data_IF_778381825812
#
_entry.id   IF_778381825812
#
_cell.length_a   1.000
_cell.length_b   1.000
_cell.length_c   1.000
_cell.angle_alpha   90.00
_cell.angle_beta   90.00
_cell.angle_gamma   90.00
#
_symmetry.space_group_name_H-M   'P 1'
#
loop_
_entity.id
_entity.type
_entity.pdbx_description
1 polymer ?
#
# COMPACT_ATOMS: atom_id res chain seq x y z
N UNK A 1 55.67 -48.13 -31.53
CA UNK A 1 54.92 -46.79 -31.92
C UNK A 1 53.48 -46.97 -31.61
N UNK A 2 52.73 -45.28 -30.41
CA UNK A 2 51.95 -45.28 -29.96
C UNK A 2 51.02 -44.34 -30.71
N UNK A 3 50.01 -45.02 -31.08
CA UNK A 3 49.39 -43.23 -31.58
C UNK A 3 48.71 -42.41 -30.82
N UNK A 4 48.61 -41.14 -31.30
CA UNK A 4 48.13 -39.70 -30.30
C UNK A 4 46.68 -40.03 -30.20
N UNK A 5 46.19 -39.95 -28.94
CA UNK A 5 44.48 -40.02 -29.33
C UNK A 5 44.45 -38.98 -28.98
N UNK A 6 43.23 -37.77 -29.89
CA UNK A 6 42.75 -37.01 -29.86
C UNK A 6 41.81 -36.54 -28.96
N UNK A 7 41.60 -35.50 -28.26
CA UNK A 7 40.67 -35.02 -27.00
C UNK A 7 39.18 -34.90 -27.67
N UNK A 8 38.10 -35.44 -27.27
CA UNK A 8 37.11 -35.43 -26.98
C UNK A 8 36.31 -33.78 -26.61
N UNK A 9 35.62 -32.95 -27.92
CA UNK A 9 35.35 -32.08 -27.47
C UNK A 9 33.59 -31.99 -27.47
N UNK A 10 33.54 -31.69 -25.58
CA UNK A 10 31.92 -31.75 -25.41
C UNK A 10 31.20 -30.46 -25.74
N UNK A 11 30.71 -30.50 -26.60
CA UNK A 11 29.49 -29.42 -27.17
C UNK A 11 28.73 -29.20 -25.77
N UNK A 12 28.54 -28.26 -25.06
CA UNK A 12 27.60 -27.76 -23.98
C UNK A 12 26.52 -27.36 -24.78
N UNK A 13 25.05 -27.50 -25.38
CA UNK A 13 24.45 -26.76 -26.04
C UNK A 13 23.53 -26.05 -24.88
N UNK A 14 23.87 -24.82 -24.79
CA UNK A 14 22.91 -23.34 -24.32
C UNK A 14 22.05 -23.43 -24.96
N UNK A 15 20.43 -24.04 -23.90
CA UNK A 15 19.54 -23.49 -24.47
C UNK A 15 19.09 -22.67 -23.44
N UNK A 16 19.07 -21.35 -24.48
CA UNK A 16 18.91 -19.91 -24.12
C UNK A 16 16.72 -19.92 -23.84
N UNK A 17 16.61 -20.42 -22.90
CA UNK A 17 14.89 -19.89 -22.08
C UNK A 17 14.48 -18.80 -22.30
N UNK A 18 13.80 -18.79 -23.69
CA UNK A 18 13.32 -17.77 -24.06
C UNK A 18 11.67 -17.32 -22.84
N UNK A 19 11.88 -16.72 -21.95
CA UNK A 19 11.28 -16.09 -21.50
C UNK A 19 9.59 -15.07 -21.93
N UNK A 20 9.21 -15.96 -22.21
CA UNK A 20 7.79 -15.10 -22.98
C UNK A 20 7.28 -14.36 -22.05
N UNK A 21 6.85 -12.97 -21.92
CA UNK A 21 5.79 -12.37 -21.08
C UNK A 21 4.68 -13.16 -21.26
N UNK A 22 4.26 -13.30 -19.82
CA UNK A 22 2.85 -13.62 -19.93
C UNK A 22 1.74 -12.58 -20.27
N UNK A 23 0.88 -13.19 -20.90
CA UNK A 23 -0.33 -11.86 -21.34
C UNK A 23 -0.88 -11.09 -19.96
N UNK A 24 -0.98 -9.59 -20.20
CA UNK A 24 -1.05 -9.09 -18.95
C UNK A 24 -3.17 -9.97 -18.85
N UNK A 25 -3.33 -10.49 -18.02
CA UNK A 25 -4.59 -10.48 -17.46
C UNK A 25 -5.83 -9.77 -18.26
N UNK A 26 -6.69 -9.77 -18.83
CA UNK A 26 -7.30 -8.91 -19.93
C UNK A 26 -8.32 -9.07 -17.89
N UNK A 27 -8.87 -7.78 -17.72
CA UNK A 27 -9.85 -7.33 -16.81
C UNK A 27 -10.80 -8.25 -16.93
N UNK A 28 -11.45 -8.95 -15.57
CA UNK A 28 -12.62 -9.48 -15.36
C UNK A 28 -14.15 -8.78 -15.76
N UNK A 29 -14.86 -9.04 -16.38
CA UNK A 29 -16.31 -8.11 -16.27
C UNK A 29 -16.50 -7.44 -15.31
N UNK A 30 -16.32 -8.34 -14.16
CA UNK A 30 -16.46 -7.84 -12.54
C UNK A 30 -15.80 -6.61 -12.54
N UNK A 31 -14.68 -6.60 -12.27
CA UNK A 31 -13.61 -5.52 -12.34
C UNK A 31 -13.74 -4.47 -13.36
N UNK A 32 -14.41 -4.74 -14.60
CA UNK A 32 -14.61 -3.64 -15.61
C UNK A 32 -15.53 -2.80 -14.97
N UNK A 33 -16.79 -3.54 -14.45
CA UNK A 33 -18.09 -3.42 -14.03
C UNK A 33 -17.85 -2.27 -12.23
N UNK A 34 -16.55 -2.70 -11.44
CA UNK A 34 -16.11 -1.70 -10.76
C UNK A 34 -15.65 -0.68 -11.05
N UNK A 35 -14.74 -0.99 -11.46
CA UNK A 35 -14.22 0.48 -12.03
C UNK A 35 -14.91 1.60 -12.54
N UNK A 36 -15.80 1.09 -13.34
CA UNK A 36 -17.42 1.94 -13.86
C UNK A 36 -17.98 2.77 -13.06
N UNK A 37 -18.32 1.67 -11.46
CA UNK A 37 -18.87 2.31 -10.45
C UNK A 37 -18.51 3.07 -9.73
N UNK A 38 -17.01 3.23 -9.50
CA UNK A 38 -15.82 3.97 -8.76
C UNK A 38 -16.33 5.57 -9.86
N UNK A 39 -15.94 5.41 -11.36
CA UNK A 39 -15.48 6.42 -12.22
C UNK A 39 -17.28 7.25 -11.75
N UNK A 40 -18.15 6.29 -12.20
CA UNK A 40 -19.36 6.94 -11.98
C UNK A 40 -19.76 8.10 -10.68
N UNK A 41 -19.52 7.38 -9.83
CA UNK A 41 -19.46 8.07 -8.19
C UNK A 41 -18.41 9.22 -8.05
N UNK A 42 -17.38 8.89 -8.42
CA UNK A 42 -16.47 10.10 -8.70
C UNK A 42 -16.83 11.40 -9.60
N UNK A 43 -17.23 11.15 -10.54
CA UNK A 43 -18.27 12.06 -11.49
C UNK A 43 -18.59 13.38 -11.18
N UNK A 44 -19.73 13.27 -10.07
CA UNK A 44 -20.26 13.90 -9.27
C UNK A 44 -19.73 14.31 -7.98
N UNK A 45 -18.59 14.13 -7.54
CA UNK A 45 -17.81 14.60 -6.68
C UNK A 45 -16.81 15.69 -7.05
N UNK A 46 -16.87 16.82 -6.25
CA UNK A 46 -15.48 18.07 -6.58
C UNK A 46 -14.48 17.57 -6.10
N UNK A 47 -13.51 17.83 -7.07
CA UNK A 47 -12.12 17.90 -6.39
C UNK A 47 -11.18 16.51 -7.19
N UNK A 48 -10.31 16.23 -6.66
CA UNK A 48 -9.37 15.07 -7.57
C UNK A 48 -9.91 13.49 -6.69
N UNK A 49 -9.95 12.73 -7.04
CA UNK A 49 -9.37 10.87 -6.51
C UNK A 49 -8.86 10.39 -7.44
N UNK A 50 -7.77 9.76 -6.72
CA UNK A 50 -6.95 8.35 -7.39
C UNK A 50 -7.51 7.33 -6.27
N UNK A 51 -7.85 6.06 -6.80
CA UNK A 51 -8.09 5.15 -6.56
C UNK A 51 -7.76 3.65 -7.14
N UNK A 52 -6.79 3.21 -6.25
CA UNK A 52 -6.61 1.33 -6.44
C UNK A 52 -6.74 0.71 -5.11
N UNK A 53 -7.65 -0.89 -5.70
CA UNK A 53 -7.76 -1.35 -4.80
C UNK A 53 -7.27 -3.15 -5.74
N UNK A 54 -6.56 -3.85 -4.46
CA UNK A 54 -6.09 -4.93 -4.98
C UNK A 54 -6.00 -6.31 -4.37
N UNK A 55 -6.69 -7.03 -4.48
CA UNK A 55 -7.50 -8.82 -3.93
C UNK A 55 -5.93 -8.94 -3.91
N UNK A 56 -5.70 -9.57 -2.38
CA UNK A 56 -4.47 -10.15 -2.20
C UNK A 56 -4.23 -11.69 -2.65
N UNK A 57 -5.37 -11.89 -3.06
CA UNK A 57 -5.09 -13.48 -3.32
C UNK A 57 -4.93 -14.04 -4.07
N UNK A 58 -5.58 -13.50 -5.76
CA UNK A 58 -5.78 -13.03 -6.53
C UNK A 58 -5.18 -12.06 -8.08
N UNK A 59 -4.70 -11.45 -7.15
CA UNK A 59 -3.82 -10.04 -7.50
C UNK A 59 -4.93 -9.28 -8.36
N UNK A 60 -6.15 -10.03 -8.76
CA UNK A 60 -6.59 -8.53 -9.21
C UNK A 60 -7.11 -7.12 -9.02
N UNK A 61 -7.03 -6.07 -9.56
CA UNK A 61 -6.98 -5.00 -9.28
C UNK A 61 -7.73 -3.62 -10.18
N UNK A 62 -8.28 -3.49 -9.35
CA UNK A 62 -9.14 -1.99 -9.93
C UNK A 62 -8.29 -0.64 -9.56
N UNK A 63 -8.54 0.12 -10.41
CA UNK A 63 -7.88 1.62 -9.98
C UNK A 63 -8.62 2.32 -11.20
N UNK A 64 -8.91 4.00 -10.22
CA UNK A 64 -9.53 4.92 -11.24
C UNK A 64 -8.16 6.36 -11.33
N UNK A 65 -7.64 6.58 -11.70
CA UNK A 65 -6.56 7.54 -11.77
C UNK A 65 -5.49 6.95 -11.00
N UNK A 66 -5.39 5.60 -11.16
CA UNK A 66 -4.66 5.15 -10.48
C UNK A 66 -2.40 5.38 -10.32
N UNK A 67 -2.43 5.73 -11.72
CA UNK A 67 -0.85 6.56 -12.01
C UNK A 67 -1.12 7.89 -11.96
N UNK A 68 -1.84 8.50 -11.30
CA UNK A 68 -1.92 10.13 -11.15
C UNK A 68 -1.31 10.30 -9.61
N UNK A 69 0.25 11.32 -9.51
CA UNK A 69 0.27 10.84 -8.67
C UNK A 69 -0.52 12.51 -7.51
N UNK A 70 -0.37 12.01 -6.27
CA UNK A 70 -1.13 12.86 -5.04
C UNK A 70 -0.65 12.76 -4.00
N UNK A 71 -0.42 14.43 -2.76
CA UNK A 71 0.44 14.36 -1.90
C UNK A 71 -0.01 12.84 -0.99
N UNK A 72 1.33 12.43 -0.06
CA UNK A 72 0.86 11.18 0.21
C UNK A 72 -0.08 11.67 1.75
N UNK A 73 0.82 12.94 2.24
CA UNK A 73 0.29 13.18 3.36
C UNK A 73 0.94 12.00 4.46
N UNK A 74 0.59 12.40 5.60
CA UNK A 74 1.18 11.25 7.04
C UNK A 74 0.53 9.69 6.18
N UNK A 75 0.41 9.10 4.84
CA UNK A 75 0.23 7.85 4.41
C UNK A 75 1.62 7.42 4.33
N UNK A 76 2.85 8.42 4.07
CA UNK A 76 3.84 7.87 3.81
C UNK A 76 4.47 7.00 5.54
N UNK A 77 4.08 6.82 6.59
CA UNK A 77 4.21 6.43 7.69
C UNK A 77 4.52 5.46 7.76
N UNK A 78 3.80 4.31 6.68
CA UNK A 78 3.94 2.89 6.32
C UNK A 78 5.28 2.95 5.43
N UNK A 79 5.40 3.63 4.88
CA UNK A 79 7.03 3.50 4.08
C UNK A 79 8.24 3.60 5.20
N UNK A 80 8.00 4.48 6.14
CA UNK A 80 8.91 4.61 7.17
C UNK A 80 9.26 3.93 8.36
N UNK A 81 7.99 3.03 8.56
CA UNK A 81 7.98 2.20 9.44
C UNK A 81 8.51 0.73 9.02
N UNK A 82 7.85 0.05 7.59
CA UNK A 82 8.37 -0.54 6.43
C UNK A 82 10.31 -0.36 6.37
N UNK A 83 10.31 0.75 6.28
CA UNK A 83 11.94 0.71 6.20
C UNK A 83 12.79 0.16 7.73
N UNK A 84 12.20 0.98 8.75
CA UNK A 84 12.83 0.73 10.23
C UNK A 84 12.53 -0.67 10.48
N UNK A 85 11.51 -1.26 9.96
CA UNK A 85 11.16 -2.62 10.53
C UNK A 85 12.23 -4.20 9.78
N UNK A 86 12.28 -3.58 7.97
CA UNK A 86 13.65 -4.09 7.29
C UNK A 86 14.84 -4.19 8.17
N UNK A 87 15.41 -2.80 8.86
CA UNK A 87 16.32 -3.05 9.48
C UNK A 87 16.51 -3.67 10.70
N UNK A 88 14.90 -3.87 11.08
CA UNK A 88 15.07 -4.68 12.73
C UNK A 88 15.14 -6.37 12.16
N UNK A 89 14.37 -6.91 11.00
CA UNK A 89 14.52 -8.30 10.19
C UNK A 89 16.24 -7.98 9.95
N UNK A 90 16.86 -7.34 9.30
CA UNK A 90 18.24 -7.81 9.31
C UNK A 90 19.06 -7.18 10.62
N UNK A 91 18.65 -7.11 11.52
CA UNK A 91 19.68 -7.24 12.37
C UNK A 91 20.46 -5.63 12.81
N UNK A 92 20.12 -5.15 12.58
CA UNK A 92 20.88 -4.03 12.45
C UNK A 92 20.18 -2.93 13.36
N UNK A 93 18.75 -2.97 13.67
CA UNK A 93 17.71 -2.20 14.35
C UNK A 93 17.23 -3.12 15.62
N UNK A 94 16.63 -2.54 16.83
CA UNK A 94 15.84 -3.07 17.64
C UNK A 94 14.61 -2.49 17.83
N UNK A 95 13.23 -2.90 17.93
CA UNK A 95 11.95 -2.44 18.60
C UNK A 95 12.38 -1.77 19.78
N UNK A 96 13.65 -2.19 20.77
CA UNK A 96 14.04 -1.78 21.89
C UNK A 96 14.98 -0.52 21.67
N UNK A 97 14.98 -0.27 20.88
CA UNK A 97 16.07 1.03 20.73
C UNK A 97 15.78 2.44 21.04
N UNK A 98 16.37 2.98 21.66
CA UNK A 98 16.00 4.30 22.48
C UNK A 98 16.24 5.33 21.51
N UNK A 99 15.41 5.90 21.41
CA UNK A 99 14.89 6.89 20.64
C UNK A 99 14.38 8.22 20.86
N UNK A 100 15.25 8.95 21.24
CA UNK A 100 14.66 10.26 22.38
C UNK A 100 13.70 9.84 23.90
N UNK A 101 14.43 8.88 24.46
CA UNK A 101 13.70 8.34 25.71
C UNK A 101 13.23 7.64 25.50
N UNK A 102 12.48 7.19 24.67
CA UNK A 102 11.45 6.05 24.17
C UNK A 102 11.93 4.69 23.46
N UNK A 103 11.69 3.68 23.40
CA UNK A 103 11.44 2.32 22.86
C UNK A 103 10.83 2.79 21.54
N UNK A 104 11.90 2.56 20.25
CA UNK A 104 11.79 2.72 19.04
C UNK A 104 10.26 1.97 18.78
N UNK A 105 9.84 0.94 19.23
CA UNK A 105 7.92 0.17 19.20
C UNK A 105 7.23 1.54 19.42
N UNK A 106 7.53 1.99 20.35
CA UNK A 106 6.09 3.09 21.14
C UNK A 106 6.53 4.43 20.31
N UNK A 107 7.57 4.61 19.64
CA UNK A 107 7.36 5.93 18.77
C UNK A 107 6.87 5.62 17.79
N UNK A 108 7.09 4.44 17.19
CA UNK A 108 5.77 3.57 15.73
C UNK A 108 4.73 3.66 16.41
N UNK A 109 4.32 3.66 17.82
CA UNK A 109 2.77 3.01 17.64
C UNK A 109 2.50 5.05 17.72
N UNK A 110 3.04 5.33 18.30
CA UNK A 110 2.56 7.11 18.14
C UNK A 110 2.65 7.46 16.86
N UNK A 111 3.30 7.31 15.94
CA UNK A 111 3.47 7.39 14.56
C UNK A 111 2.31 6.68 13.57
N UNK A 112 2.29 5.60 14.05
CA UNK A 112 1.22 4.93 13.29
C UNK A 112 -0.36 4.99 13.80
N UNK A 113 -0.62 4.83 15.16
CA UNK A 113 -1.71 5.14 15.61
C UNK A 113 -2.08 6.75 15.86
N UNK A 114 -1.61 7.23 16.14
CA UNK A 114 -2.16 8.68 16.38
C UNK A 114 -1.87 9.95 15.36
N UNK A 115 -0.72 9.33 14.36
CA UNK A 115 -0.39 9.89 13.22
C UNK A 115 0.83 11.06 14.23
N UNK A 116 1.52 11.25 15.10
CA UNK A 116 2.11 11.74 15.32
C UNK A 116 3.27 12.30 14.63
N UNK A 117 3.27 13.86 14.36
CA UNK A 117 4.82 14.10 13.27
C UNK A 117 6.10 14.15 14.41
N UNK A 118 5.97 14.76 15.24
CA UNK A 118 7.44 14.36 15.95
C UNK A 118 7.73 12.93 16.37
N UNK A 119 7.18 12.35 16.55
CA UNK A 119 7.34 10.63 16.21
C UNK A 119 7.76 10.44 15.35
N UNK A 120 6.93 10.49 14.33
CA UNK A 120 7.67 10.50 12.31
C UNK A 120 8.77 11.04 12.41
N UNK A 121 9.58 12.25 12.64
CA UNK A 121 10.58 12.83 12.40
C UNK A 121 11.58 12.55 13.24
N UNK A 122 11.45 11.69 14.72
CA UNK A 122 12.20 11.69 15.62
C UNK A 122 12.78 9.87 15.13
N UNK A 123 11.78 8.92 14.05
CA UNK A 123 12.33 7.79 13.93
C UNK A 123 12.45 7.93 12.14
N UNK A 124 12.10 8.86 11.59
CA UNK A 124 12.69 8.67 10.05
C UNK A 124 14.61 9.79 10.36
N UNK A 125 14.99 10.39 11.06
CA UNK A 125 16.07 11.00 11.42
C UNK A 125 16.86 9.70 11.80
N UNK A 126 16.45 8.89 12.94
CA UNK A 126 17.55 7.24 13.08
C UNK A 126 17.74 6.89 11.89
N UNK A 127 16.98 6.39 10.99
CA UNK A 127 17.01 5.46 9.69
C UNK A 127 17.87 6.76 8.05
N UNK A 128 18.37 8.09 8.48
CA UNK A 128 18.93 8.78 7.90
C UNK A 128 18.17 10.01 7.12
N UNK A 129 16.77 9.88 7.18
CA UNK A 129 15.55 11.17 6.41
C UNK A 129 15.35 10.62 5.72
N UNK A 130 15.00 11.08 4.27
CA UNK A 130 13.81 11.28 3.51
C UNK A 130 14.19 10.41 2.52
N UNK A 131 15.91 10.14 2.44
CA UNK A 131 16.85 10.06 1.14
C UNK A 131 16.73 8.19 1.75
N UNK A 132 16.97 7.97 3.34
CA UNK A 132 16.90 6.40 3.14
C UNK A 132 15.46 5.60 2.98
N UNK A 133 14.37 6.19 2.87
CA UNK A 133 13.31 5.97 2.47
C UNK A 133 13.22 5.89 1.21
N UNK A 134 13.29 6.54 0.30
CA UNK A 134 13.54 6.13 -1.14
C UNK A 134 14.58 5.60 -2.17
N UNK A 135 15.73 5.54 -0.80
CA UNK A 135 16.75 4.50 -1.45
C UNK A 135 16.32 2.56 -1.22
N UNK A 136 15.22 2.84 0.05
CA UNK A 136 14.42 1.77 0.20
C UNK A 136 13.21 1.72 -0.63
N UNK A 137 12.59 2.04 -0.79
CA UNK A 137 11.42 2.51 -2.02
C UNK A 137 11.72 1.61 -3.43
N UNK A 138 12.82 2.16 -3.15
CA UNK A 138 13.68 1.85 -5.02
C UNK A 138 14.28 0.93 -4.83
N UNK A 139 14.71 -0.02 -3.93
CA UNK A 139 15.44 -1.12 -3.49
C UNK A 139 14.18 -2.26 -3.62
N UNK A 140 12.66 -2.23 -3.29
CA UNK A 140 11.73 -2.74 -2.82
C UNK A 140 10.90 -2.84 -4.83
N UNK A 141 11.53 -1.99 -5.76
CA UNK A 141 10.80 -1.57 -6.90
C UNK A 141 9.75 -1.41 -6.93
N UNK A 142 9.21 -0.25 -5.99
CA UNK A 142 8.17 0.57 -6.06
C UNK A 142 8.28 1.60 -6.34
N UNK A 143 7.98 1.57 -8.07
CA UNK A 143 8.01 3.12 -8.57
C UNK A 143 6.65 4.07 -7.93
N UNK A 144 6.46 5.27 -8.70
CA UNK A 144 5.40 6.20 -8.41
C UNK A 144 5.32 6.66 -7.03
N UNK A 145 6.40 6.90 -5.55
CA UNK A 145 6.41 6.96 -4.52
C UNK A 145 7.83 7.25 -4.25
N UNK A 146 7.22 8.92 -3.64
CA UNK A 146 8.47 9.76 -3.85
C UNK A 146 8.66 10.41 -2.13
N UNK A 147 9.44 10.31 -1.19
CA UNK A 147 9.56 10.93 -0.64
C UNK A 147 10.55 11.97 -0.26
N UNK A 148 10.74 13.40 -0.16
CA UNK A 148 11.38 14.23 0.02
C UNK A 148 12.05 15.03 1.31
N UNK A 149 10.92 15.40 1.75
CA UNK A 149 10.94 15.98 3.28
C UNK A 149 10.39 15.51 4.27
N UNK A 150 11.00 16.08 5.42
CA UNK A 150 11.00 15.70 6.36
C UNK A 150 9.22 16.00 7.03
N UNK A 151 8.16 15.44 7.82
CA UNK A 151 6.94 16.01 8.30
C UNK A 151 7.27 17.92 8.53
N UNK A 152 8.40 18.00 9.46
CA UNK A 152 8.42 19.39 9.88
C UNK A 152 8.69 20.16 8.95
N UNK A 153 9.45 19.84 7.68
CA UNK A 153 9.65 20.64 6.56
C UNK A 153 8.37 20.58 5.90
N UNK A 154 7.84 19.66 5.17
CA UNK A 154 6.31 19.77 4.47
C UNK A 154 5.11 21.04 4.88
N UNK A 155 5.24 20.23 6.71
CA UNK A 155 4.35 21.43 7.80
C UNK A 155 4.91 22.76 6.86
N UNK A 156 6.29 23.22 7.15
CA UNK A 156 6.43 24.83 7.17
C UNK A 156 6.40 24.98 5.82
N UNK A 157 6.69 24.44 4.69
CA UNK A 157 6.70 24.74 3.78
C UNK A 157 5.24 25.23 3.00
N UNK A 158 4.45 24.36 4.04
CA UNK A 158 2.48 24.59 3.74
C UNK A 158 2.58 23.83 2.28
N UNK A 159 2.74 22.37 1.84
CA UNK A 159 2.55 21.76 0.84
C UNK A 159 1.30 22.09 -0.29
N UNK A 160 1.85 22.89 -1.30
CA UNK A 160 0.44 23.12 -2.07
C UNK A 160 -0.01 21.95 -2.74
N UNK A 161 -1.28 21.94 -3.22
CA UNK A 161 -1.78 21.10 -3.88
C UNK A 161 -1.47 20.02 -5.26
N UNK A 162 -0.60 21.27 -5.72
CA UNK A 162 0.13 21.08 -7.32
C UNK A 162 1.60 20.59 -6.76
N UNK A 163 2.35 20.32 -5.28
CA UNK A 163 3.55 19.86 -5.15
C UNK A 163 3.59 18.89 -6.15
N UNK A 164 4.99 18.43 -6.53
CA UNK A 164 5.32 17.48 -7.19
C UNK A 164 6.19 16.37 -5.57
N UNK A 165 6.50 16.77 -4.81
CA UNK A 165 7.21 16.49 -3.81
C UNK A 165 6.06 15.73 -2.81
N UNK A 166 7.20 14.17 -2.00
CA UNK A 166 6.29 13.68 -1.15
C UNK A 166 5.18 12.79 -1.70
N UNK A 167 4.80 12.31 -2.20
CA UNK A 167 4.03 11.91 -3.83
C UNK A 167 3.96 10.23 -3.82
N UNK A 168 2.53 10.09 -3.71
CA UNK A 168 2.64 8.57 -4.33
C UNK A 168 1.35 8.84 -5.69
N UNK A 169 1.37 7.53 -6.35
CA UNK A 169 0.36 6.79 -6.94
C UNK A 169 -0.63 6.23 -6.45
N UNK A 170 -1.76 5.89 -6.76
CA UNK A 170 -2.83 4.47 -5.83
C UNK A 170 -2.09 3.39 -6.15
N UNK A 171 -1.50 3.16 -7.12
CA UNK A 171 -1.49 1.90 -7.74
C UNK A 171 0.08 1.69 -7.04
N UNK A 172 1.33 2.32 -6.85
CA UNK A 172 2.03 2.54 -5.96
C UNK A 172 1.76 2.34 -4.25
N UNK A 173 1.19 2.97 -4.13
CA UNK A 173 0.41 2.31 -2.55
C UNK A 173 -0.19 1.26 -2.22
N UNK A 174 -0.85 0.78 -3.01
CA UNK A 174 -1.24 -0.95 -3.28
C UNK A 174 -0.44 -1.47 -3.14
N UNK A 175 0.63 -1.57 -4.19
CA UNK A 175 1.97 -2.22 -4.50
C UNK A 175 2.93 -2.12 -3.36
N UNK A 176 2.86 -0.80 -2.50
CA UNK A 176 3.83 -1.06 -1.19
C UNK A 176 2.79 -2.09 -0.09
N UNK A 177 1.49 -1.93 0.35
CA UNK A 177 0.64 -3.06 0.76
C UNK A 177 0.70 -4.12 0.46
N UNK A 178 0.88 -4.47 -0.71
CA UNK A 178 0.75 -6.46 -1.22
C UNK A 178 2.19 -6.68 -0.42
N UNK A 179 3.32 -5.90 -0.63
CA UNK A 179 4.16 -6.41 -0.54
C UNK A 179 4.44 -6.19 1.08
N UNK A 180 3.74 -5.38 1.89
CA UNK A 180 3.76 -5.59 3.39
C UNK A 180 3.10 -6.79 4.12
N UNK A 181 2.08 -7.02 3.06
CA UNK A 181 0.87 -8.44 3.07
C UNK A 181 1.91 -9.88 2.90
N UNK A 182 2.36 -9.62 1.88
CA UNK A 182 2.87 -11.00 1.24
C UNK A 182 4.32 -11.70 2.16
N UNK A 183 4.67 -10.93 2.73
CA UNK A 183 6.40 -11.12 3.66
C UNK A 183 7.37 -11.25 2.58
N UNK A 184 7.43 -10.30 1.71
CA UNK A 184 8.46 -10.04 0.39
C UNK A 184 9.33 -9.12 1.36
N UNK A 185 9.15 -8.02 1.92
CA UNK A 185 9.85 -7.14 2.63
C UNK A 185 10.16 -6.65 4.23
N UNK A 186 9.20 -7.85 4.70
CA UNK A 186 9.03 -7.86 6.44
C UNK A 186 9.01 -9.32 6.69
N UNK A 187 9.29 -9.61 7.84
CA UNK A 187 9.16 -11.14 8.40
C UNK A 187 7.91 -10.91 8.88
N UNK A 188 7.41 -12.18 9.26
CA UNK A 188 5.98 -12.44 10.05
C UNK A 188 6.12 -11.70 11.08
N UNK A 189 6.50 -11.68 12.41
CA UNK A 189 6.56 -10.82 13.19
C UNK A 189 6.58 -9.12 13.10
N UNK A 190 7.18 -8.98 11.97
CA UNK A 190 7.20 -7.31 12.04
C UNK A 190 5.82 -6.94 10.90
N UNK A 191 5.70 -8.00 10.46
CA UNK A 191 4.70 -7.77 9.69
C UNK A 191 3.45 -7.57 10.51
N UNK A 192 3.61 -8.35 11.23
CA UNK A 192 2.00 -8.66 12.40
C UNK A 192 2.43 -7.29 13.31
N UNK A 193 3.41 -7.06 13.75
CA UNK A 193 3.38 -5.92 14.62
C UNK A 193 3.09 -4.67 13.87
N UNK A 194 3.56 -4.56 12.68
CA UNK A 194 2.98 -3.51 11.75
C UNK A 194 1.30 -3.08 11.64
N UNK A 195 0.65 -4.29 10.93
CA UNK A 195 -0.77 -4.59 10.96
C UNK A 195 -1.71 -4.00 12.33
N UNK A 196 -1.00 -5.16 13.55
CA UNK A 196 -1.58 -4.82 14.52
C UNK A 196 -1.80 -3.30 15.22
N UNK A 197 -0.80 -2.45 14.82
CA UNK A 197 -0.46 -0.81 15.23
C UNK A 197 -1.44 -0.21 14.34
N UNK A 198 -1.65 -0.92 12.80
CA UNK A 198 -2.66 0.05 11.88
C UNK A 198 -4.10 -0.46 11.92
N UNK A 199 -4.06 -1.88 12.88
CA UNK A 199 -5.77 -2.06 13.20
C UNK A 199 -6.66 -1.44 14.17
N UNK A 200 -5.66 -0.53 14.73
CA UNK A 200 -5.63 0.62 16.34
C UNK A 200 -5.81 1.58 15.93
N UNK A 201 -5.29 2.40 14.63
CA UNK A 201 -5.89 3.76 13.95
C UNK A 201 -6.77 4.43 14.03
N UNK A 202 -6.14 6.01 15.27
CA UNK A 202 -7.28 6.35 16.33
C UNK A 202 -7.60 7.44 15.22
N UNK A 203 -7.45 7.76 13.77
CA UNK A 203 -7.54 8.66 12.53
C UNK A 203 -8.53 8.13 11.92
N UNK A 204 -9.33 8.81 11.10
CA UNK A 204 -10.42 8.50 9.91
C UNK A 204 -11.33 7.83 10.10
N UNK A 205 -12.10 7.50 11.35
CA UNK A 205 -12.98 7.20 11.64
C UNK A 205 -14.23 7.26 10.90
N UNK A 206 -14.35 8.17 9.86
CA UNK A 206 -15.60 8.77 8.63
C UNK A 206 -14.33 8.37 7.65
N UNK A 207 -13.30 7.98 7.41
CA UNK A 207 -12.89 7.10 6.08
C UNK A 207 -13.30 5.45 5.34
N UNK A 208 -12.46 5.00 5.15
CA UNK A 208 -12.54 3.69 4.85
C UNK A 208 -13.66 2.88 5.78
N UNK A 209 -13.35 2.90 7.24
CA UNK A 209 -14.42 2.36 8.35
C UNK A 209 -15.40 2.29 8.18
N UNK A 210 -16.22 3.89 7.79
CA UNK A 210 -17.21 4.50 8.38
C UNK A 210 -18.63 3.74 8.01
N UNK A 211 -18.35 3.19 6.42
CA UNK A 211 -19.76 2.93 5.85
C UNK A 211 -19.93 1.22 5.91
N UNK A 212 -18.52 0.29 6.39
CA UNK A 212 -18.37 -1.35 6.05
C UNK A 212 -19.00 -1.51 7.06
N UNK A 213 -19.59 -2.99 6.69
CA UNK A 213 -20.08 -3.83 7.86
C UNK A 213 -19.95 -3.81 9.13
N UNK A 214 -20.69 -3.70 10.04
CA UNK A 214 -20.20 -3.79 11.77
C UNK A 214 -18.86 -5.34 11.17
N UNK A 215 -17.88 -4.76 12.37
CA UNK A 215 -17.21 -6.34 12.62
C UNK A 215 -16.25 -6.39 11.65
N UNK A 216 -16.55 -5.31 10.19
CA UNK A 216 -15.20 -5.42 9.15
C UNK A 216 -13.94 -5.54 9.78
N UNK A 217 -12.89 -5.90 9.44
CA UNK A 217 -11.63 -5.77 9.74
C UNK A 217 -11.18 -4.57 9.04
N UNK A 218 -10.57 -3.70 9.83
CA UNK A 218 -9.56 -2.67 8.51
C UNK A 218 -8.44 -2.39 9.53
N UNK A 219 -7.21 -2.63 8.48
CA UNK A 219 -6.20 -2.13 9.29
C UNK A 219 -5.73 -0.83 7.77
N UNK A 220 -5.53 0.60 8.92
CA UNK A 220 -5.43 1.90 8.26
C UNK A 220 -4.34 2.45 8.62
N UNK A 221 -3.88 3.30 7.19
CA UNK A 221 -3.22 4.92 7.67
C UNK A 221 -4.02 5.86 7.00
N UNK A 222 -4.55 6.41 8.00
CA UNK A 222 -4.90 8.20 7.09
C UNK A 222 -3.37 9.19 6.96
N UNK A 223 -4.15 10.03 5.69
CA UNK A 223 -2.98 10.87 5.55
C UNK A 223 -3.92 12.69 5.45
N UNK A 224 -3.56 13.73 6.14
CA UNK A 224 -4.23 15.11 5.83
C UNK A 224 -3.60 16.06 6.01
N UNK A 225 -3.93 16.98 5.09
CA UNK A 225 -3.46 17.96 5.37
C UNK A 225 -4.44 18.88 4.26
N UNK A 226 -4.01 20.47 4.22
CA UNK A 226 -5.39 21.54 3.49
C UNK A 226 -5.32 20.70 2.64
N UNK A 227 -6.66 20.91 1.87
CA UNK A 227 -7.39 20.12 0.80
C UNK A 227 -6.83 18.61 0.16
N UNK A 228 -6.09 18.18 1.22
CA UNK A 228 -5.62 16.91 1.14
C UNK A 228 -6.77 15.65 1.84
N UNK A 229 -7.10 15.13 1.82
CA UNK A 229 -7.37 13.43 2.48
C UNK A 229 -7.66 12.51 2.11
N UNK A 230 -6.70 11.37 2.50
CA UNK A 230 -6.10 9.97 2.35
C UNK A 230 -6.32 9.20 2.89
N UNK A 231 -6.79 7.57 2.45
CA UNK A 231 -6.87 6.58 3.86
C UNK A 231 -6.65 5.30 2.72
N UNK A 232 -5.73 4.72 3.10
CA UNK A 232 -5.13 3.41 2.75
C UNK A 232 -4.86 2.79 3.96
N UNK A 233 -5.18 1.15 3.05
CA UNK A 233 -4.48 -0.23 4.19
C UNK A 233 -5.44 -1.34 3.93
N UNK A 234 -6.01 -2.10 4.66
CA UNK A 234 -6.52 -3.28 4.01
C UNK A 234 -7.77 -3.38 4.36
N UNK A 235 -8.99 -4.00 4.06
CA UNK A 235 -10.05 -4.27 4.17
C UNK A 235 -10.21 -6.22 4.16
N UNK A 236 -10.55 -6.71 5.32
CA UNK A 236 -10.47 -8.11 5.51
C UNK A 236 -12.36 -8.58 4.83
N UNK A 237 -11.86 -9.36 3.95
CA UNK A 237 -13.70 -9.68 3.70
C UNK A 237 -14.14 -10.78 4.54
N UNK A 238 -15.39 -11.04 4.29
CA UNK A 238 -16.39 -12.11 4.82
C UNK A 238 -15.35 -13.50 4.89
N UNK A 239 -14.89 -13.72 3.55
CA UNK A 239 -13.65 -15.29 3.64
C UNK A 239 -12.41 -15.19 3.95
N UNK A 240 -11.93 -13.94 4.63
CA UNK A 240 -11.19 -14.53 5.12
C UNK A 240 -9.93 -13.54 4.52
N UNK A 241 -10.34 -13.05 3.10
CA UNK A 241 -9.02 -12.55 2.10
C UNK A 241 -9.00 -11.38 2.17
N UNK A 242 -8.19 -10.74 2.15
CA UNK A 242 -7.78 -9.11 1.90
C UNK A 242 -7.63 -7.94 0.95
N UNK A 243 -8.08 -7.44 0.83
CA UNK A 243 -7.71 -6.21 -0.43
C UNK A 243 -7.45 -5.09 -0.02
N UNK A 244 -6.15 -4.98 -0.44
CA UNK A 244 -5.57 -3.53 -0.29
C UNK A 244 -5.94 -2.51 -1.00
N UNK A 245 -6.49 -1.52 -0.76
CA UNK A 245 -7.03 -0.05 -0.58
C UNK A 245 -6.36 1.20 -0.41
N UNK A 246 -6.14 2.15 -1.35
CA UNK A 246 -5.64 3.02 -1.56
C UNK A 246 -6.91 4.09 -1.79
N UNK A 247 -6.83 4.94 -1.02
CA UNK A 247 -7.76 6.22 -1.73
C UNK A 247 -6.87 7.71 -1.14
N UNK A 248 -6.35 8.63 -2.26
CA UNK A 248 -6.17 9.97 -2.25
C UNK A 248 -7.49 10.33 -2.91
N UNK A 249 -7.45 12.34 -1.84
CA UNK A 249 -8.66 12.82 -2.35
C UNK A 249 -7.50 14.43 -2.42
N UNK A 250 -7.88 15.29 -3.40
CA UNK A 250 -7.32 16.19 -3.22
C UNK A 250 -8.27 17.39 -3.78
N UNK A 251 -8.27 18.75 -3.12
CA UNK A 251 -9.96 19.48 -3.56
C UNK A 251 -11.11 19.40 -2.82
N UNK A 252 -11.84 19.73 -4.06
CA UNK A 252 -13.49 19.75 -3.64
C UNK A 252 -13.72 19.98 -1.82
N UNK A 253 -15.30 19.51 -1.69
CA UNK A 253 -15.63 19.42 -0.21
C UNK A 253 -15.94 17.61 0.19
N UNK A 254 -15.98 17.50 1.30
CA UNK A 254 -16.61 16.23 2.08
C UNK A 254 -15.81 14.71 1.30
N UNK A 255 -14.47 15.44 1.31
CA UNK A 255 -13.27 13.82 0.95
C UNK A 255 -13.67 12.39 1.68
N UNK A 256 -13.89 13.11 3.06
CA UNK A 256 -13.98 11.95 3.70
C UNK A 256 -15.45 11.16 3.57
N UNK A 257 -16.61 11.31 3.57
CA UNK A 257 -17.69 10.47 3.30
C UNK A 257 -17.50 10.25 1.84
N UNK A 258 -17.01 10.53 0.80
CA UNK A 258 -16.63 9.93 -0.38
C UNK A 258 -15.65 9.10 -0.51
N UNK A 259 -14.64 8.92 0.25
CA UNK A 259 -13.77 7.79 0.54
C UNK A 259 -14.24 6.31 1.57
N UNK A 260 -15.27 6.86 2.18
CA UNK A 260 -16.29 6.05 2.62
C UNK A 260 -16.92 4.81 1.79
N UNK A 261 -17.84 5.80 0.85
CA UNK A 261 -18.58 5.26 -0.23
C UNK A 261 -17.56 4.87 -1.33
N UNK A 262 -16.36 5.33 -1.80
CA UNK A 262 -15.43 4.08 -2.22
C UNK A 262 -15.23 2.98 -1.57
N UNK A 263 -14.83 3.01 -0.76
CA UNK A 263 -14.58 1.37 -0.17
C UNK A 263 -15.58 0.82 0.38
N UNK A 264 -17.06 1.11 0.47
CA UNK A 264 -18.13 0.29 0.38
C UNK A 264 -18.40 -0.08 -0.99
N UNK A 265 -18.25 0.68 -1.76
CA UNK A 265 -18.34 0.32 -3.37
C UNK A 265 -17.33 -0.83 -3.40
N UNK A 266 -16.37 -0.72 -3.23
CA UNK A 266 -15.00 -2.04 -2.84
C UNK A 266 -15.82 -3.18 -2.43
N UNK A 267 -16.13 -2.76 -0.92
CA UNK A 267 -16.24 -4.15 -0.07
C UNK A 267 -17.10 -4.70 -0.95
N UNK A 268 -18.44 -3.85 -0.99
CA UNK A 268 -19.66 -4.69 -1.71
C UNK A 268 -19.54 -5.88 -3.03
N UNK A 269 -18.48 -5.35 -3.96
CA UNK A 269 -18.16 -6.05 -5.48
C UNK A 269 -17.89 -7.07 -5.03
N UNK A 270 -16.33 -6.91 -4.21
CA UNK A 270 -15.75 -7.51 -3.67
C UNK A 270 -16.38 -9.05 -2.54
N UNK A 271 -17.59 -8.76 -2.26
CA UNK A 271 -18.58 -9.55 -1.48
C UNK A 271 -19.10 -10.42 -2.38
N UNK A 272 -20.11 -9.60 -3.40
CA UNK A 272 -20.96 -10.04 -4.35
C UNK A 272 -20.39 -11.12 -5.22
N UNK A 273 -18.94 -11.00 -5.62
CA UNK A 273 -18.09 -11.57 -6.24
C UNK A 273 -18.05 -13.49 -5.70
N UNK A 274 -17.85 -13.19 -4.67
CA UNK A 274 -17.69 -13.96 -3.62
C UNK A 274 -19.04 -15.11 -3.60
N UNK A 275 -19.98 -14.46 -3.64
CA UNK A 275 -21.55 -15.34 -3.07
C UNK A 275 -22.00 -15.79 -4.55
N UNK A 276 -21.16 -14.96 -6.00
CA UNK A 276 -21.79 -15.48 -7.13
C UNK A 276 -21.14 -17.04 -7.43
N UNK A 277 -19.76 -16.82 -6.92
CA UNK A 277 -19.10 -18.16 -7.23
C UNK A 277 -18.79 -19.02 -6.16
N UNK A 278 -19.75 -18.88 -4.91
CA UNK A 278 -20.32 -20.20 -4.07
C UNK A 278 -21.31 -20.82 -4.66
N UNK A 279 -22.42 -19.95 -4.59
CA UNK A 279 -23.72 -20.65 -5.76
C UNK A 279 -23.15 -21.46 -7.33
N UNK A 280 -22.31 -20.96 -7.69
CA UNK A 280 -22.25 -21.79 -9.43
C UNK A 280 -21.19 -23.06 -8.38
N UNK A 281 -20.61 -23.04 -7.38
CA UNK A 281 -20.10 -24.64 -7.26
C UNK A 281 -20.97 -25.24 -6.41
N UNK A 282 -22.38 -24.70 -6.13
CA UNK A 282 -22.93 -25.45 -5.00
C UNK A 282 -23.97 -25.76 -6.14
N UNK A 283 -24.37 -25.22 -6.97
CA UNK A 283 -25.19 -25.79 -8.68
C UNK A 283 -24.17 -27.00 -9.65
N UNK A 284 -22.77 -27.12 -9.06
CA UNK A 284 -22.36 -27.69 -9.87
C UNK A 284 -22.26 -29.44 -9.48
N UNK A 285 -22.75 -29.59 -7.81
CA UNK A 285 -22.54 -30.93 -6.66
C UNK A 285 -24.15 -31.51 -7.16
#
# INVERSE_FOLDING_TARGET
MRAPQLPRLLLCSIVASVLVPAPAAASSPELIGLERALSTLLAERPGDYGIAALDLRDGSMVSVNGDTSFPMASTVKLAIAATYLAEVDQGRRSLGDMIVGRPAAKVMELMIIRSDNRATDQLLATLGGPVAIQQWLSSQKIPGMRMDRTIAQLLRERGHLADSKDVATPVAMVTLLSKLDDGTVLTAQSRTFLLELMSRCATGTRRIRALLPAGTRVEDKTGTLDGITNDVGFITMPDGRRVAVAVFARGGRDRQPVIAEVARVIYDRFADSMRNALALFLQMR
#
